data_IF_015024889770
#
_entry.id   IF_015024889770
#
_cell.length_a   1.000
_cell.length_b   1.000
_cell.length_c   1.000
_cell.angle_alpha   90.00
_cell.angle_beta   90.00
_cell.angle_gamma   90.00
#
_symmetry.space_group_name_H-M   'P 1'
#
loop_
_entity.id
_entity.type
_entity.pdbx_description
1 polymer ?
#
# COMPACT_ATOMS: atom_id res chain seq x y z
N UNK A 1 2.56 19.96 -3.28
CA UNK A 1 3.51 19.11 -3.83
C UNK A 1 3.32 17.73 -4.01
N UNK A 2 3.69 17.40 -4.57
CA UNK A 2 3.42 15.65 -4.78
C UNK A 2 5.18 14.95 -5.49
N UNK A 3 5.66 14.36 -3.99
CA UNK A 3 6.97 13.74 -4.45
C UNK A 3 7.01 12.37 -5.34
N UNK A 4 7.66 11.72 -6.23
CA UNK A 4 7.74 10.60 -7.16
C UNK A 4 8.95 10.05 -6.46
N UNK A 5 8.65 8.69 -5.91
CA UNK A 5 9.91 7.56 -5.49
C UNK A 5 10.04 6.61 -6.47
N UNK A 6 10.54 7.00 -8.05
CA UNK A 6 11.34 6.19 -8.66
C UNK A 6 12.70 5.58 -8.65
N UNK A 7 13.37 4.69 -8.85
CA UNK A 7 14.39 4.51 -9.29
C UNK A 7 14.59 3.16 -10.73
N UNK A 8 15.44 3.36 -11.34
CA UNK A 8 15.56 2.63 -12.47
C UNK A 8 15.97 0.98 -11.92
N UNK A 9 17.07 0.90 -10.69
CA UNK A 9 17.16 -0.61 -9.80
C UNK A 9 15.97 -1.15 -9.65
N UNK A 10 14.72 -0.29 -9.41
CA UNK A 10 13.85 -1.57 -9.43
C UNK A 10 13.26 -2.39 -10.48
N UNK A 11 13.65 -1.98 -11.77
CA UNK A 11 13.63 -2.55 -12.83
C UNK A 11 14.22 -4.41 -12.88
N UNK A 12 15.24 -4.23 -11.96
CA UNK A 12 16.35 -5.27 -12.01
C UNK A 12 15.81 -6.28 -11.11
N UNK A 13 14.62 -6.08 -10.26
CA UNK A 13 13.88 -7.31 -9.73
C UNK A 13 13.54 -7.42 -11.05
N UNK A 14 13.81 -9.21 -11.23
CA UNK A 14 12.82 -10.17 -12.07
C UNK A 14 12.63 -11.37 -11.53
N UNK A 15 11.76 -11.78 -11.44
CA UNK A 15 10.43 -12.87 -11.35
C UNK A 15 10.74 -14.15 -12.35
N UNK A 16 10.85 -13.31 -13.71
CA UNK A 16 11.04 -14.24 -14.61
C UNK A 16 9.85 -14.37 -15.60
N UNK A 17 9.71 -14.97 -16.20
CA UNK A 17 8.78 -14.64 -17.50
C UNK A 17 7.53 -15.73 -17.54
N UNK A 18 6.59 -14.64 -17.98
CA UNK A 18 5.29 -14.91 -17.19
C UNK A 18 4.86 -14.79 -16.30
N UNK A 19 5.80 -14.09 -15.21
CA UNK A 19 5.34 -13.82 -13.92
C UNK A 19 4.39 -12.54 -14.00
N UNK A 20 3.36 -12.76 -13.07
CA UNK A 20 2.39 -11.39 -13.13
C UNK A 20 2.84 -9.86 -12.76
N UNK A 21 3.92 -10.01 -11.59
CA UNK A 21 4.77 -8.86 -11.02
C UNK A 21 5.97 -9.02 -11.70
N UNK A 22 6.40 -7.92 -12.61
CA UNK A 22 7.10 -8.11 -13.52
C UNK A 22 7.75 -6.12 -13.93
N UNK A 23 8.77 -6.29 -14.44
CA UNK A 23 9.58 -4.70 -14.65
C UNK A 23 8.51 -3.98 -15.52
N UNK A 24 7.76 -4.07 -16.30
CA UNK A 24 6.20 -3.36 -17.31
C UNK A 24 5.61 -2.90 -16.48
N UNK A 25 5.55 -3.34 -15.41
CA UNK A 25 4.55 -2.83 -14.49
C UNK A 25 4.92 -1.49 -13.83
N UNK A 26 5.90 -0.70 -14.24
CA UNK A 26 6.88 0.14 -13.91
C UNK A 26 6.31 1.38 -14.87
N UNK A 27 6.36 0.75 -16.19
CA UNK A 27 6.08 1.05 -17.00
C UNK A 27 4.85 2.18 -17.03
N UNK A 28 3.82 1.12 -17.00
CA UNK A 28 2.46 1.40 -16.55
C UNK A 28 2.11 2.39 -15.73
N UNK A 29 3.06 2.63 -14.48
CA UNK A 29 2.69 3.47 -13.67
C UNK A 29 3.51 4.73 -13.70
N UNK A 30 4.54 4.59 -14.64
CA UNK A 30 5.17 6.01 -15.04
C UNK A 30 4.18 6.88 -16.27
N UNK A 31 3.47 6.33 -17.33
CA UNK A 31 2.94 6.25 -18.34
C UNK A 31 1.14 6.90 -17.21
N UNK A 32 0.91 6.46 -16.41
CA UNK A 32 -0.18 6.95 -15.39
C UNK A 32 0.12 8.15 -14.94
N UNK A 33 1.50 8.21 -14.41
CA UNK A 33 1.87 9.74 -13.81
C UNK A 33 1.59 10.79 -14.93
N UNK A 34 2.51 10.77 -16.24
CA UNK A 34 2.86 11.34 -17.22
C UNK A 34 1.04 12.05 -17.79
N UNK A 35 -0.05 10.82 -17.72
CA UNK A 35 -1.10 10.97 -17.90
C UNK A 35 -1.83 12.28 -16.75
N UNK A 36 -1.70 11.84 -15.79
CA UNK A 36 -2.46 12.77 -14.68
C UNK A 36 -1.84 14.13 -15.31
N UNK A 37 -0.30 14.22 -15.14
CA UNK A 37 0.18 15.58 -15.51
C UNK A 37 -0.47 16.44 -16.63
N UNK A 38 -0.94 14.96 -17.96
CA UNK A 38 -1.72 16.09 -19.08
C UNK A 38 -2.89 16.33 -18.52
N UNK A 39 -3.27 15.43 -18.14
CA UNK A 39 -4.78 15.87 -17.13
C UNK A 39 -5.54 16.94 -16.51
N UNK A 40 -4.28 17.35 -15.78
CA UNK A 40 -4.27 18.58 -15.12
C UNK A 40 -3.57 19.84 -15.96
N UNK A 41 -3.59 20.06 -16.75
CA UNK A 41 -3.02 20.89 -18.51
C UNK A 41 -1.94 21.31 -18.05
N UNK A 42 -0.84 20.31 -17.58
CA UNK A 42 0.58 20.48 -17.50
C UNK A 42 1.49 19.15 -18.01
N UNK A 43 2.61 19.49 -17.66
CA UNK A 43 3.67 18.12 -17.84
C UNK A 43 3.65 17.22 -16.57
N UNK A 44 4.74 16.50 -16.52
CA UNK A 44 5.31 15.62 -15.31
C UNK A 44 6.39 16.34 -14.21
N UNK A 45 6.85 17.25 -15.17
CA UNK A 45 8.12 17.73 -14.27
C UNK A 45 7.33 19.37 -13.59
N UNK A 46 6.49 19.62 -13.93
CA UNK A 46 5.44 20.78 -13.22
C UNK A 46 4.39 19.94 -12.10
N UNK A 47 4.16 18.83 -12.60
CA UNK A 47 3.04 17.77 -11.45
C UNK A 47 3.71 17.53 -10.05
N UNK A 48 4.93 16.69 -10.00
CA UNK A 48 6.17 15.78 -9.51
C UNK A 48 7.30 16.59 -9.36
N UNK A 49 7.71 16.37 -8.09
CA UNK A 49 9.12 16.14 -7.66
C UNK A 49 9.57 15.02 -7.40
N UNK A 50 10.79 14.97 -8.44
CA UNK A 50 11.24 13.95 -8.27
C UNK A 50 12.07 13.33 -6.34
N UNK A 51 11.52 12.34 -5.97
CA UNK A 51 12.18 11.81 -4.59
C UNK A 51 13.68 10.91 -4.84
N UNK A 52 14.54 11.00 -5.33
CA UNK A 52 15.55 9.68 -5.05
C UNK A 52 15.66 9.08 -4.04
N UNK A 53 15.13 7.59 -4.07
CA UNK A 53 15.23 6.50 -2.79
C UNK A 53 16.56 6.73 -2.68
N UNK A 54 17.00 6.15 -1.11
CA UNK A 54 18.08 5.75 -0.81
C UNK A 54 17.65 4.20 -0.19
N UNK A 55 19.23 3.66 -0.39
CA UNK A 55 18.69 1.85 0.61
C UNK A 55 18.70 2.38 1.76
N UNK A 56 17.58 1.40 2.59
CA UNK A 56 17.54 0.96 3.91
C UNK A 56 18.68 0.51 4.33
N UNK A 57 18.98 0.63 5.48
CA UNK A 57 20.13 -0.13 6.34
C UNK A 57 19.44 -1.08 6.84
N UNK A 58 21.08 -2.43 7.08
CA UNK A 58 20.27 -3.42 8.00
C UNK A 58 19.53 -2.96 8.90
N UNK A 59 19.36 -2.30 10.16
CA UNK A 59 19.18 -1.38 11.17
C UNK A 59 17.50 -0.88 11.09
N UNK A 60 17.57 -0.86 10.02
CA UNK A 60 16.13 0.02 9.33
C UNK A 60 15.51 -1.08 9.30
N UNK A 61 15.75 -2.00 8.68
CA UNK A 61 14.83 -3.43 8.01
C UNK A 61 14.88 -4.03 9.21
N UNK A 62 15.76 -4.44 9.89
CA UNK A 62 15.66 -5.08 11.25
C UNK A 62 14.48 -5.01 12.69
N UNK A 63 13.92 -3.15 12.30
CA UNK A 63 12.91 -3.40 13.29
C UNK A 63 11.39 -4.11 12.91
N UNK A 64 11.61 -4.28 11.51
CA UNK A 64 10.74 -5.42 11.01
C UNK A 64 10.79 -6.45 11.09
N UNK A 65 12.12 -6.85 10.02
CA UNK A 65 12.54 -7.77 9.88
C UNK A 65 13.66 -8.94 10.71
N UNK A 66 13.60 -10.09 10.89
CA UNK A 66 14.26 -10.89 11.79
C UNK A 66 15.81 -10.60 10.83
N UNK A 67 16.90 -10.67 11.87
CA UNK A 67 18.34 -10.79 10.86
C UNK A 67 18.47 -11.97 9.79
N UNK A 68 18.25 -13.11 10.27
CA UNK A 68 17.86 -14.12 9.70
C UNK A 68 17.26 -13.97 7.83
N UNK A 69 15.95 -13.47 8.50
CA UNK A 69 15.43 -13.56 6.78
C UNK A 69 16.58 -12.54 5.97
N UNK A 70 16.71 -11.15 6.61
CA UNK A 70 17.93 -9.88 5.86
C UNK A 70 19.24 -10.97 5.09
N UNK A 71 19.47 -11.77 6.01
CA UNK A 71 20.56 -12.37 5.65
C UNK A 71 20.51 -13.77 4.40
N UNK A 72 19.22 -14.00 4.79
CA UNK A 72 18.75 -15.17 3.84
C UNK A 72 18.63 -14.44 2.62
N UNK A 73 17.82 -13.30 2.94
CA UNK A 73 17.71 -12.57 1.18
C UNK A 73 19.06 -11.95 0.50
N UNK A 74 19.59 -11.72 1.52
CA UNK A 74 20.59 -10.96 0.77
C UNK A 74 21.85 -11.99 0.03
N UNK A 75 22.05 -12.86 0.90
CA UNK A 75 22.40 -14.34 0.41
C UNK A 75 22.06 -15.03 -0.67
N UNK A 76 20.86 -15.15 -0.84
CA UNK A 76 19.99 -15.79 -1.95
C UNK A 76 20.33 -14.82 -3.19
N UNK A 77 20.42 -13.54 -3.20
CA UNK A 77 20.88 -12.72 -4.40
C UNK A 77 22.23 -12.84 -4.54
N UNK A 78 23.11 -13.15 -3.98
CA UNK A 78 25.03 -12.94 -3.88
C UNK A 78 24.89 -14.24 -4.89
N UNK A 79 23.78 -15.25 -4.69
CA UNK A 79 23.97 -16.61 -5.64
C UNK A 79 23.30 -16.70 -6.69
N UNK A 80 22.78 -15.60 -7.39
CA UNK A 80 22.39 -15.51 -7.99
C UNK A 80 20.68 -15.70 -8.31
N UNK A 81 19.74 -15.65 -7.69
CA UNK A 81 18.77 -15.86 -7.11
C UNK A 81 18.22 -17.38 -6.86
N UNK A 82 16.22 -17.41 -6.74
CA UNK A 82 16.35 -18.45 -6.92
C UNK A 82 14.66 -18.41 -6.06
N UNK A 83 13.86 -19.83 -6.50
CA UNK A 83 12.39 -19.41 -5.79
C UNK A 83 12.67 -19.43 -4.40
N UNK A 84 11.91 -18.43 -3.18
CA UNK A 84 11.55 -18.36 -1.99
C UNK A 84 10.45 -19.60 -1.78
N UNK A 85 9.84 -19.64 -2.53
CA UNK A 85 8.30 -20.59 -2.33
C UNK A 85 7.61 -20.77 -3.45
N UNK A 86 6.47 -20.90 -3.60
CA UNK A 86 5.91 -21.28 -5.22
C UNK A 86 5.30 -20.26 -6.13
N UNK A 87 5.26 -18.82 -5.49
CA UNK A 87 4.97 -17.57 -6.37
C UNK A 87 5.93 -16.89 -6.06
N UNK A 88 6.78 -16.60 -4.85
CA UNK A 88 8.06 -15.57 -4.87
C UNK A 88 9.23 -15.98 -5.11
N UNK A 89 9.84 -15.27 -6.49
CA UNK A 89 11.50 -15.43 -6.70
C UNK A 89 12.19 -14.41 -6.91
N UNK A 90 13.25 -14.35 -6.46
CA UNK A 90 14.31 -13.41 -7.10
C UNK A 90 15.25 -13.98 -7.78
N UNK A 91 15.57 -12.67 -8.22
CA UNK A 91 17.33 -12.79 -9.33
C UNK A 91 18.18 -11.98 -8.52
N UNK A 92 19.48 -11.95 -9.02
CA UNK A 92 20.78 -11.56 -8.56
C UNK A 92 20.12 -9.27 -7.89
N UNK A 93 19.07 -9.21 -9.05
CA UNK A 93 19.16 -7.56 -8.66
C UNK A 93 17.86 -7.62 -7.71
N UNK A 94 17.05 -8.61 -7.27
CA UNK A 94 15.96 -8.33 -5.62
C UNK A 94 16.62 -8.07 -5.11
N UNK A 95 17.59 -8.18 -4.21
CA UNK A 95 17.69 -7.41 -2.92
C UNK A 95 18.22 -6.00 -3.35
N UNK A 96 18.97 -5.52 -4.07
CA UNK A 96 18.99 -4.27 -4.16
C UNK A 96 17.80 -3.42 -4.62
N UNK A 97 17.02 -3.86 -5.07
CA UNK A 97 15.48 -3.23 -5.07
C UNK A 97 14.78 -3.32 -3.84
N UNK A 98 14.83 -4.31 -3.78
CA UNK A 98 14.17 -4.31 -2.36
C UNK A 98 14.58 -3.56 -1.33
N UNK A 99 15.80 -3.37 -0.98
CA UNK A 99 16.38 -2.92 -0.07
C UNK A 99 16.35 -0.72 -0.28
N UNK A 100 16.14 -0.79 -1.81
CA UNK A 100 15.63 0.79 -2.18
C UNK A 100 14.56 1.03 -2.08
N UNK A 101 13.50 -0.13 -2.01
CA UNK A 101 12.28 0.39 -2.31
C UNK A 101 11.63 0.43 -0.92
N UNK A 102 12.45 -0.54 0.17
CA UNK A 102 12.05 0.14 1.79
C UNK A 102 12.69 1.68 2.60
N UNK A 103 13.92 1.63 1.50
CA UNK A 103 14.32 3.04 1.96
C UNK A 103 13.71 4.19 1.03
N UNK A 104 13.01 3.80 -0.15
CA UNK A 104 12.24 5.06 -0.31
C UNK A 104 10.97 5.79 0.29
N UNK A 105 10.48 4.72 1.16
CA UNK A 105 9.65 5.29 2.20
C UNK A 105 10.20 6.04 3.08
N UNK A 106 11.44 5.45 3.60
CA UNK A 106 11.81 6.01 4.89
C UNK A 106 12.38 7.85 4.09
N UNK A 107 12.95 7.81 3.22
CA UNK A 107 13.65 9.03 2.22
C UNK A 107 12.23 10.11 2.41
N UNK A 108 10.79 9.55 1.71
CA UNK A 108 9.80 10.16 1.62
C UNK A 108 9.30 10.74 2.97
N UNK A 109 9.35 9.96 4.08
CA UNK A 109 8.99 10.33 5.41
C UNK A 109 9.77 11.88 5.67
N UNK A 110 11.06 11.55 5.48
CA UNK A 110 11.95 12.54 5.51
C UNK A 110 11.88 13.92 5.22
N UNK A 111 11.82 13.71 3.71
CA UNK A 111 11.31 14.58 2.79
C UNK A 111 10.10 15.51 3.28
N UNK A 112 8.93 14.95 3.47
CA UNK A 112 7.42 14.98 4.10
C UNK A 112 7.90 16.21 5.57
N UNK A 113 8.56 15.57 6.77
CA UNK A 113 8.74 15.72 7.77
C UNK A 113 9.36 17.38 7.31
N UNK A 114 10.21 17.24 6.37
CA UNK A 114 10.84 18.79 6.43
C UNK A 114 10.22 19.91 5.84
N UNK A 115 9.08 19.46 4.75
CA UNK A 115 8.37 20.03 3.90
C UNK A 115 6.89 20.53 4.75
N UNK A 116 6.49 21.87 4.39
CA UNK A 116 5.17 22.83 4.91
C UNK A 116 4.21 21.93 4.14
N UNK A 117 4.46 20.56 4.07
CA UNK A 117 3.12 19.93 3.28
C UNK A 117 3.25 19.12 1.98
N UNK A 118 2.59 18.35 1.02
CA UNK A 118 2.58 17.24 -0.10
C UNK A 118 2.30 16.41 0.34
N UNK A 119 2.53 15.31 -0.81
CA UNK A 119 2.23 14.33 -0.26
C UNK A 119 3.25 12.99 -1.23
N UNK A 120 3.43 12.27 -0.70
CA UNK A 120 4.21 11.16 -1.93
C UNK A 120 3.66 9.61 -2.47
N UNK A 121 4.07 9.26 -3.53
CA UNK A 121 3.81 8.40 -4.52
C UNK A 121 4.82 7.99 -4.83
N UNK A 122 5.36 6.14 -4.08
CA UNK A 122 6.29 5.28 -4.22
C UNK A 122 6.24 4.60 -5.44
N UNK A 123 6.52 4.84 -6.63
CA UNK A 123 6.65 3.50 -7.70
C UNK A 123 7.64 2.26 -7.46
N UNK A 124 7.60 1.59 -6.40
CA UNK A 124 8.55 0.60 -5.96
C UNK A 124 8.22 -0.73 -6.67
N UNK A 125 9.29 -1.25 -6.56
CA UNK A 125 8.75 -2.98 -6.92
C UNK A 125 10.33 -3.18 -6.01
N UNK A 126 10.39 -4.72 -5.56
CA UNK A 126 9.29 -5.39 -5.36
C UNK A 126 8.27 -4.86 -4.38
N UNK A 127 6.61 -5.18 -4.03
CA UNK A 127 6.30 -4.90 -3.22
C UNK A 127 6.12 -5.57 -1.93
N UNK A 128 5.47 -5.18 -0.94
CA UNK A 128 6.07 -5.09 0.40
C UNK A 128 5.07 -5.81 1.39
N UNK A 129 3.99 -5.54 0.89
CA UNK A 129 2.94 -6.14 2.48
C UNK A 129 2.46 -7.37 2.88
N UNK A 130 2.67 -8.39 2.24
CA UNK A 130 3.22 -9.70 2.08
C UNK A 130 4.43 -10.41 3.05
N UNK A 131 5.14 -9.28 3.32
CA UNK A 131 6.57 -10.08 4.02
C UNK A 131 6.25 -9.65 5.10
N UNK A 132 6.55 -10.97 5.65
CA UNK A 132 6.05 -10.86 7.35
C UNK A 132 7.80 -10.92 7.64
N UNK A 133 7.62 -10.51 8.97
CA UNK A 133 8.88 -10.64 9.72
C UNK A 133 10.06 -11.86 9.61
N UNK A 134 9.40 -13.18 9.53
CA UNK A 134 10.61 -13.93 9.04
C UNK A 134 10.15 -14.72 7.61
N UNK A 135 9.55 -13.88 7.12
CA UNK A 135 9.59 -14.54 5.86
C UNK A 135 9.09 -13.96 4.65
N UNK A 136 9.43 -14.00 3.45
CA UNK A 136 9.00 -13.24 1.94
C UNK A 136 8.19 -14.26 1.27
N UNK A 137 6.62 -13.83 1.06
CA UNK A 137 5.61 -14.54 0.29
C UNK A 137 5.30 -13.66 -0.88
N UNK A 138 4.32 -13.84 -1.57
CA UNK A 138 2.91 -12.94 -2.13
C UNK A 138 3.79 -12.09 -2.96
N UNK A 139 5.13 -12.26 -4.07
CA UNK A 139 5.86 -11.82 -4.09
C UNK A 139 6.40 -10.59 -3.71
N UNK A 140 6.24 -10.28 -2.46
CA UNK A 140 6.83 -9.22 -1.05
C UNK A 140 8.20 -9.94 -0.79
N UNK A 141 9.36 -9.47 -0.70
CA UNK A 141 10.82 -9.55 -0.38
C UNK A 141 10.54 -9.11 1.49
N UNK A 142 10.53 -7.42 1.44
CA UNK A 142 10.78 -6.83 2.56
C UNK A 142 9.30 -5.96 2.37
N UNK A 143 8.96 -5.59 3.61
CA UNK A 143 7.96 -5.03 3.92
C UNK A 143 8.06 -3.32 3.99
N UNK A 144 8.02 -2.43 3.15
CA UNK A 144 8.30 -1.46 2.51
C UNK A 144 7.64 -0.70 3.80
N UNK A 145 6.14 -0.42 3.39
CA UNK A 145 4.90 -0.31 4.65
C UNK A 145 5.76 0.25 5.57
N UNK A 146 5.53 -1.12 6.09
CA UNK A 146 6.13 -1.64 8.00
C UNK A 146 7.63 -0.94 8.20
N UNK A 147 8.46 -1.16 7.28
CA UNK A 147 9.73 -0.25 7.86
C UNK A 147 9.52 1.45 7.72
N UNK A 148 8.95 1.53 7.06
CA UNK A 148 8.52 3.20 7.35
C UNK A 148 7.78 3.72 8.37
N UNK A 149 6.63 2.43 8.46
CA UNK A 149 5.66 2.97 9.82
C UNK A 149 6.59 2.66 11.50
N UNK A 150 7.66 1.82 11.46
CA UNK A 150 8.34 1.30 12.54
C UNK A 150 9.49 2.44 12.69
N UNK A 151 9.53 2.91 11.39
CA UNK A 151 10.76 4.23 11.85
C UNK A 151 10.27 5.35 12.45
N UNK A 152 8.94 5.67 11.88
CA UNK A 152 8.25 6.63 12.21
C UNK A 152 7.56 6.29 13.29
N UNK A 153 7.06 5.27 14.40
CA UNK A 153 7.32 5.27 15.07
C UNK A 153 8.25 5.06 16.80
N UNK A 154 9.57 4.84 15.75
CA UNK A 154 10.54 5.36 16.85
C UNK A 154 10.81 6.90 16.98
N UNK A 155 10.28 7.51 16.05
CA UNK A 155 10.09 9.00 16.31
C UNK A 155 9.15 9.76 17.40
N UNK A 156 8.03 8.64 17.91
CA UNK A 156 6.84 8.88 18.36
C UNK A 156 5.67 9.27 17.56
N UNK A 157 6.26 8.92 16.21
CA UNK A 157 4.93 9.26 15.89
C UNK A 157 3.54 8.21 16.08
N UNK A 158 2.54 8.56 15.78
CA UNK A 158 1.05 7.36 15.42
C UNK A 158 0.93 6.98 13.78
N UNK A 159 0.79 5.87 13.50
CA UNK A 159 0.32 5.96 12.24
C UNK A 159 -1.08 4.91 12.08
N UNK A 160 -1.57 5.44 11.01
CA UNK A 160 -2.35 4.42 10.36
C UNK A 160 -1.84 4.24 8.58
N UNK A 161 -2.13 2.89 8.73
CA UNK A 161 -1.78 1.96 7.60
C UNK A 161 -3.30 1.83 6.70
N UNK A 162 -3.44 2.28 5.78
CA UNK A 162 -4.53 1.39 5.14
C UNK A 162 -4.44 0.47 3.86
N UNK A 163 -4.62 -0.53 3.56
CA UNK A 163 -3.94 -1.37 2.94
C UNK A 163 -5.57 -1.46 2.06
N UNK A 164 -5.60 -1.48 0.82
CA UNK A 164 -6.40 -1.58 -0.06
C UNK A 164 -6.14 -2.17 -1.54
N UNK A 165 -5.02 -2.94 -0.96
CA UNK A 165 -4.78 -3.98 -2.25
C UNK A 165 -5.41 -4.92 -2.25
N UNK A 166 -6.17 -5.91 -3.06
CA UNK A 166 -6.70 -6.81 -3.24
C UNK A 166 -6.58 -8.35 -2.27
N UNK A 167 -5.26 -8.23 -1.82
CA UNK A 167 -4.74 -9.54 -1.43
C UNK A 167 -4.71 -8.96 0.59
N UNK A 168 -4.83 -9.78 1.26
CA UNK A 168 -4.87 -8.89 2.62
C UNK A 168 -3.50 -9.07 2.97
N UNK A 169 -2.75 -7.42 3.63
CA UNK A 169 -1.44 -7.74 3.72
C UNK A 169 -0.83 -7.75 5.13
N UNK A 170 -0.79 -9.84 5.42
CA UNK A 170 -0.59 -10.14 5.80
C UNK A 170 0.51 -9.77 7.39
N UNK A 171 1.77 -9.55 5.99
CA UNK A 171 2.89 -9.24 6.82
C UNK A 171 3.12 -8.18 7.57
N UNK A 172 2.30 -7.11 7.16
CA UNK A 172 2.06 -5.56 7.90
C UNK A 172 1.11 -5.80 9.31
N UNK A 173 0.37 -6.79 9.04
CA UNK A 173 -0.65 -6.91 10.15
C UNK A 173 -0.26 -7.64 10.82
N UNK A 174 0.35 -8.85 10.91
CA UNK A 174 1.44 -9.57 11.68
C UNK A 174 2.76 -8.57 12.57
N UNK A 175 2.90 -7.44 11.81
CA UNK A 175 3.84 -7.13 12.58
C UNK A 175 3.36 -5.66 13.52
N UNK A 176 2.18 -5.32 13.21
CA UNK A 176 1.73 -4.48 14.34
C UNK A 176 0.78 -5.01 14.69
N UNK A 177 0.31 -6.19 14.89
CA UNK A 177 -0.82 -6.74 15.90
C UNK A 177 -1.24 -6.39 17.22
N UNK A 178 0.33 -6.17 17.74
CA UNK A 178 0.44 -5.88 19.30
C UNK A 178 0.77 -4.67 19.65
N UNK A 179 0.78 -3.54 18.48
CA UNK A 179 1.50 -2.28 18.82
C UNK A 179 0.61 -1.35 18.36
N UNK A 180 0.06 -0.80 19.81
CA UNK A 180 -1.10 -0.03 19.68
C UNK A 180 -0.94 1.27 19.11
N UNK A 181 0.45 2.05 18.76
CA UNK A 181 1.03 3.34 18.05
C UNK A 181 1.06 2.56 16.38
N UNK A 182 0.13 2.06 15.67
CA UNK A 182 -0.18 1.39 14.51
C UNK A 182 -1.38 1.35 14.25
N UNK A 183 -2.14 2.01 13.70
CA UNK A 183 -3.57 1.52 13.14
C UNK A 183 -3.58 0.93 11.91
N UNK A 184 -3.86 -0.14 11.58
CA UNK A 184 -3.79 -1.18 10.48
C UNK A 184 -5.23 -1.58 9.67
N UNK A 185 -5.60 -1.18 8.43
CA UNK A 185 -7.11 -0.96 8.34
C UNK A 185 -6.47 -1.57 6.48
N UNK A 186 -7.18 -3.25 6.17
CA UNK A 186 -6.90 -3.81 5.37
C UNK A 186 -8.35 -4.20 4.38
N UNK A 187 -8.80 -3.34 3.41
CA UNK A 187 -10.20 -3.86 2.33
C UNK A 187 -9.85 -5.01 1.44
N UNK A 188 -10.13 -5.93 1.38
CA UNK A 188 -9.60 -7.09 0.58
C UNK A 188 -10.29 -8.23 0.34
N UNK A 189 -10.32 -8.48 -0.90
CA UNK A 189 -10.96 -10.23 -1.89
C UNK A 189 -11.05 -11.11 -0.55
N UNK A 190 -11.89 -11.77 -0.26
CA UNK A 190 -12.35 -13.09 0.35
C UNK A 190 -13.35 -13.47 0.11
N UNK A 191 -13.35 -15.46 0.31
CA UNK A 191 -12.00 -15.96 0.24
C UNK A 191 -10.90 -15.92 -0.65
N UNK A 192 -9.48 -15.48 -0.63
CA UNK A 192 -8.64 -14.87 -1.54
C UNK A 192 -7.01 -15.34 -0.57
N UNK A 193 -5.99 -15.63 -1.37
CA UNK A 193 -4.70 -15.39 -1.02
C UNK A 193 -4.16 -13.87 -0.01
N UNK A 194 -3.64 -14.42 0.97
CA UNK A 194 -3.06 -15.41 1.16
C UNK A 194 -3.97 -16.31 2.41
N UNK A 195 -5.39 -16.14 2.64
CA UNK A 195 -6.03 -17.00 3.87
C UNK A 195 -6.61 -16.30 5.00
N UNK A 196 -6.24 -14.98 5.40
CA UNK A 196 -5.67 -14.10 6.41
C UNK A 196 -6.74 -13.27 6.59
N UNK A 197 -6.92 -12.20 7.16
CA UNK A 197 -7.38 -11.35 7.52
C UNK A 197 -9.00 -11.21 8.04
N UNK A 198 -9.09 -12.35 8.19
CA UNK A 198 -10.59 -12.62 9.23
C UNK A 198 -11.38 -11.27 9.97
N UNK A 199 -12.24 -11.10 9.71
CA UNK A 199 -13.29 -9.88 10.51
C UNK A 199 -13.04 -9.91 12.31
N UNK A 200 -13.34 -10.98 12.77
CA UNK A 200 -12.60 -11.02 14.21
C UNK A 200 -11.02 -10.82 14.87
N UNK A 201 -10.01 -10.68 13.62
CA UNK A 201 -8.81 -10.22 13.69
C UNK A 201 -8.78 -9.08 14.14
N UNK A 202 -8.99 -8.60 15.68
CA UNK A 202 -8.50 -7.30 15.74
C UNK A 202 -7.64 -6.04 16.66
N UNK A 203 -6.65 -7.18 17.25
CA UNK A 203 -5.54 -6.70 17.50
C UNK A 203 -5.37 -7.92 18.58
N UNK A 204 -4.15 -7.00 19.59
CA UNK A 204 -4.20 -8.51 21.24
C UNK A 204 -3.70 -7.08 21.99
N UNK A 205 -3.64 -7.37 23.05
CA UNK A 205 -3.64 -6.36 24.33
C UNK A 205 -3.72 -4.97 24.28
N UNK A 206 -3.22 -4.24 24.34
CA UNK A 206 -3.19 -2.71 24.19
C UNK A 206 -3.38 -2.11 23.16
N UNK A 207 -3.62 -3.11 21.74
CA UNK A 207 -3.85 -2.74 20.37
C UNK A 207 -4.96 -3.06 20.03
N UNK A 208 -5.80 -4.20 21.08
CA UNK A 208 -7.22 -4.24 20.87
C UNK A 208 -8.07 -2.78 20.16
N UNK A 209 -8.15 -3.14 19.11
CA UNK A 209 -9.32 -2.21 17.88
C UNK A 209 -8.35 -1.00 17.15
N UNK A 210 -7.13 -1.49 16.86
CA UNK A 210 -6.05 -0.91 16.20
C UNK A 210 -6.11 -1.55 14.80
N UNK A 211 -6.20 -2.78 15.03
CA UNK A 211 -7.03 -3.76 13.15
C UNK A 211 -7.69 -3.75 12.94
N UNK A 212 -8.13 -3.42 11.87
CA UNK A 212 -9.55 -4.09 11.05
C UNK A 212 -9.83 -4.54 9.76
N UNK A 213 -9.92 -5.24 9.85
CA UNK A 213 -10.46 -6.03 8.50
C UNK A 213 -11.33 -5.98 7.84
N UNK A 214 -12.08 -5.68 6.70
CA UNK A 214 -13.23 -6.00 5.49
C UNK A 214 -13.06 -6.80 4.45
N UNK A 215 -13.42 -8.11 4.43
CA UNK A 215 -13.03 -9.40 3.72
C UNK A 215 -14.16 -9.33 2.96
N UNK A 216 -14.08 -8.44 1.97
CA UNK A 216 -15.11 -8.44 0.33
C UNK A 216 -15.46 -9.53 0.13
N UNK A 217 -16.84 -9.89 -0.69
CA UNK A 217 -16.53 -10.61 -1.70
C UNK A 217 -16.11 -10.37 -2.93
N UNK A 218 -15.98 -11.33 -3.99
CA UNK A 218 -15.40 -10.90 -5.50
C UNK A 218 -16.72 -10.64 -5.85
N UNK A 219 -16.52 -9.42 -6.56
CA UNK A 219 -17.74 -8.29 -7.12
C UNK A 219 -18.40 -7.33 -6.18
N UNK A 220 -17.36 -7.18 -5.09
CA UNK A 220 -17.54 -5.83 -4.38
C UNK A 220 -17.17 -4.51 -5.65
N UNK A 221 -17.71 -3.52 -5.57
CA UNK A 221 -17.65 -2.30 -5.67
C UNK A 221 -17.04 -1.26 -4.97
N UNK A 222 -16.70 -0.16 -5.82
CA UNK A 222 -16.06 0.94 -5.19
C UNK A 222 -16.91 2.12 -4.08
N UNK A 223 -18.35 1.73 -4.07
CA UNK A 223 -19.26 2.12 -3.51
C UNK A 223 -18.76 1.59 -1.85
N UNK A 224 -18.73 0.20 -1.91
CA UNK A 224 -18.50 -0.51 -0.68
C UNK A 224 -16.96 0.19 0.10
N UNK A 225 -16.31 0.07 -0.45
CA UNK A 225 -14.86 0.54 -0.69
C UNK A 225 -15.11 2.53 0.35
N UNK A 226 -15.24 3.17 -0.05
CA UNK A 226 -15.87 4.26 -0.04
C UNK A 226 -17.12 4.22 1.45
N UNK A 227 -17.75 3.32 1.28
CA UNK A 227 -18.73 3.36 2.23
C UNK A 227 -17.62 2.54 4.18
N UNK A 228 -16.75 1.90 3.86
CA UNK A 228 -15.73 1.22 4.64
C UNK A 228 -15.36 2.37 5.06
N UNK A 229 -14.49 3.27 4.42
CA UNK A 229 -13.69 4.68 4.51
C UNK A 229 -14.90 5.19 5.47
N UNK A 230 -15.83 5.40 5.40
CA UNK A 230 -16.87 6.50 5.78
C UNK A 230 -16.99 5.93 7.61
N UNK A 231 -17.67 4.91 7.37
CA UNK A 231 -17.62 4.12 8.59
C UNK A 231 -17.33 3.46 9.40
N UNK A 232 -15.69 2.98 8.93
CA UNK A 232 -14.83 2.33 9.94
C UNK A 232 -13.32 3.06 9.89
N UNK A 233 -12.71 3.54 8.45
CA UNK A 233 -11.73 4.27 8.94
C UNK A 233 -11.47 5.10 9.33
N UNK A 234 -12.31 6.39 8.80
CA UNK A 234 -12.54 7.77 9.54
C UNK A 234 -12.78 7.74 10.88
N UNK A 235 -13.60 7.51 11.21
CA UNK A 235 -13.98 7.09 12.56
C UNK A 235 -12.91 6.01 13.72
N UNK A 236 -12.01 4.93 12.95
CA UNK A 236 -10.95 4.89 13.34
C UNK A 236 -9.91 5.82 13.39
N UNK A 237 -9.51 6.52 12.56
CA UNK A 237 -8.39 7.63 12.20
C UNK A 237 -8.67 8.93 13.30
N UNK A 238 -10.12 9.05 13.24
CA UNK A 238 -10.05 9.91 14.24
C UNK A 238 -9.61 9.73 15.91
N UNK A 239 -10.44 7.92 16.27
CA UNK A 239 -9.95 7.94 17.67
C UNK A 239 -8.25 7.88 17.68
N UNK A 240 -7.81 6.78 16.77
CA UNK A 240 -6.22 7.12 16.32
C UNK A 240 -5.41 7.94 16.72
N UNK A 241 -5.67 9.12 16.02
CA UNK A 241 -5.18 10.56 16.26
C UNK A 241 -4.11 10.27 15.09
N UNK A 242 -3.56 9.44 14.14
CA UNK A 242 -2.62 9.61 13.30
C UNK A 242 -1.73 11.03 12.92
N UNK A 243 -0.65 10.48 13.04
CA UNK A 243 -0.05 11.46 12.48
C UNK A 243 0.95 11.57 10.84
N UNK A 244 0.90 10.35 10.47
CA UNK A 244 1.19 10.06 9.12
C UNK A 244 0.17 9.29 8.70
N UNK A 245 -0.47 9.29 7.88
CA UNK A 245 -0.93 7.95 6.88
C UNK A 245 0.09 7.46 5.72
N UNK A 246 -0.03 6.23 6.17
CA UNK A 246 0.60 5.37 4.98
C UNK A 246 -0.62 4.50 4.13
N UNK A 247 -0.05 4.09 2.66
CA UNK A 247 -1.02 3.63 2.10
C UNK A 247 -0.41 2.32 1.11
N UNK A 248 -0.47 0.91 1.49
CA UNK A 248 -0.74 0.06 0.53
C UNK A 248 -1.50 0.06 -0.71
N UNK A 249 -1.54 0.59 -1.62
CA UNK A 249 -2.00 1.21 -2.82
C UNK A 249 -1.96 -0.51 -3.79
N UNK A 250 -2.46 -1.25 -3.89
CA UNK A 250 -2.43 -2.30 -4.82
C UNK A 250 -3.45 -1.94 -6.03
N UNK A 251 -3.68 -1.67 -7.05
CA UNK A 251 -4.19 -1.68 -8.77
C UNK A 251 -4.98 -3.17 -8.72
N UNK A 252 -4.53 -4.60 -8.10
CA UNK A 252 -5.35 -5.36 -8.54
C UNK A 252 -6.95 -5.31 -8.50
N UNK A 253 -7.64 -4.83 -7.07
CA UNK A 253 -8.65 -4.56 -6.80
C UNK A 253 -9.34 -4.03 -8.23
N UNK A 254 -8.92 -4.12 -9.10
CA UNK A 254 -9.51 -3.04 -10.61
C UNK A 254 -9.99 -4.42 -11.45
N UNK A 255 -11.70 -4.29 -11.71
CA UNK A 255 -12.32 -5.34 -12.41
C UNK A 255 -11.65 -6.60 -13.43
N UNK A 256 -10.94 -5.37 -13.87
CA UNK A 256 -9.69 -5.89 -15.61
C UNK A 256 -8.70 -6.82 -14.68
N UNK A 257 -8.24 -7.02 -13.43
CA UNK A 257 -7.41 -7.87 -13.22
C UNK A 257 -6.87 -8.88 -13.11
N UNK A 258 -5.99 -9.89 -13.41
CA UNK A 258 -6.40 -11.20 -13.95
C UNK A 258 -6.17 -12.07 -12.37
N UNK A 259 -5.80 -11.42 -11.53
CA UNK A 259 -5.51 -12.79 -10.22
C UNK A 259 -6.80 -12.41 -9.53
N UNK A 260 -7.59 -11.47 -9.15
CA UNK A 260 -8.75 -11.13 -8.25
C UNK A 260 -10.23 -10.81 -9.39
N UNK A 261 -11.73 -11.11 -8.58
CA UNK A 261 -12.59 -10.95 -8.91
C UNK A 261 -13.09 -9.50 -8.00
N UNK A 262 -12.62 -8.90 -7.17
CA UNK A 262 -12.89 -6.98 -7.28
C UNK A 262 -13.63 -6.43 -8.15
N UNK A 263 -14.01 -5.77 -8.18
CA UNK A 263 -14.58 -4.49 -9.16
C UNK A 263 -14.66 -3.51 -9.27
N UNK A 264 -13.63 -2.74 -8.70
CA UNK A 264 -13.32 -1.39 -8.49
C UNK A 264 -13.20 -0.90 -10.19
N UNK A 265 -12.99 0.35 -10.43
CA UNK A 265 -12.14 1.28 -11.75
C UNK A 265 -11.32 2.55 -11.02
N UNK A 266 -10.84 2.65 -12.20
CA UNK A 266 -10.01 4.00 -12.06
C UNK A 266 -10.33 4.99 -11.13
N UNK A 267 -11.87 5.59 -11.65
CA UNK A 267 -12.57 6.29 -10.99
C UNK A 267 -12.66 5.85 -9.48
N UNK A 268 -12.74 4.77 -9.12
CA UNK A 268 -12.76 4.94 -7.51
C UNK A 268 -11.17 4.69 -6.67
N UNK A 269 -10.46 4.08 -7.10
CA UNK A 269 -8.77 4.87 -6.99
C UNK A 269 -8.80 6.37 -6.67
N UNK A 270 -8.97 6.98 -7.72
CA UNK A 270 -9.01 8.59 -7.47
C UNK A 270 -9.87 9.00 -6.23
N UNK A 271 -11.47 8.57 -6.19
CA UNK A 271 -12.25 8.64 -4.92
C UNK A 271 -11.26 8.30 -3.57
N UNK A 272 -10.64 6.90 -3.68
CA UNK A 272 -9.65 6.76 -2.13
C UNK A 272 -8.76 7.54 -2.10
N UNK A 273 -7.53 8.00 -3.16
CA UNK A 273 -6.94 8.83 -3.10
C UNK A 273 -7.42 9.46 -2.44
N UNK A 274 -8.36 10.79 -2.45
CA UNK A 274 -8.90 12.11 -2.18
C UNK A 274 -9.09 11.49 -0.29
N UNK A 275 -9.80 10.42 -0.15
CA UNK A 275 -10.04 10.12 1.07
C UNK A 275 -8.54 10.39 2.09
N UNK A 276 -7.39 8.99 1.28
CA UNK A 276 -6.57 9.32 2.28
C UNK A 276 -6.10 10.82 2.58
N UNK A 277 -6.02 11.32 1.38
CA UNK A 277 -5.72 12.83 1.58
C UNK A 277 -6.38 13.53 2.93
N UNK A 278 -7.81 13.06 3.03
CA UNK A 278 -8.77 13.83 4.13
C UNK A 278 -8.23 13.25 5.50
N UNK A 279 -8.55 11.91 5.52
CA UNK A 279 -7.48 11.37 7.03
C UNK A 279 -6.20 11.96 7.61
N UNK A 280 -5.21 12.74 6.75
CA UNK A 280 -4.47 12.82 7.31
C UNK A 280 -4.53 13.96 8.01
N UNK A 281 -3.90 14.28 9.10
CA UNK A 281 -4.36 15.40 10.65
C UNK A 281 -3.18 16.60 10.07
N UNK A 282 -2.40 16.54 8.91
CA UNK A 282 -1.56 17.76 9.08
C UNK A 282 -1.67 18.04 7.62
N UNK A 283 -1.47 18.56 6.49
CA UNK A 283 -1.06 18.99 5.35
C UNK A 283 0.44 17.85 5.14
N UNK A 284 0.27 16.97 4.14
CA UNK A 284 1.49 16.07 3.72
C UNK A 284 2.31 15.24 4.48
N UNK A 285 1.81 14.59 4.94
CA UNK A 285 1.81 13.59 6.12
C UNK A 285 0.93 11.90 5.24
N UNK A 286 1.23 12.17 3.96
CA UNK A 286 0.66 11.10 3.42
C UNK A 286 1.59 10.27 2.33
N UNK A 287 1.90 9.00 2.26
CA UNK A 287 2.75 8.29 1.75
C UNK A 287 1.98 6.92 0.88
N UNK A 288 2.26 7.03 -0.10
CA UNK A 288 1.28 6.33 -1.10
C UNK A 288 2.79 4.96 -1.60
N UNK A 289 2.28 3.48 -1.03
CA UNK A 289 3.49 2.86 -1.82
C UNK A 289 2.78 1.71 -2.80
N UNK A 290 3.14 1.59 -3.92
CA UNK A 290 2.69 0.88 -4.84
C UNK A 290 2.60 -0.45 -4.34
N UNK A 291 1.76 -1.66 -4.16
CA UNK A 291 2.21 -3.17 -3.93
C UNK A 291 1.47 -3.83 -5.28
N UNK A 292 0.34 -4.47 -5.20
CA UNK A 292 -0.57 -5.23 -6.72
C UNK A 292 -0.79 -4.46 -7.83
N UNK A 293 -1.49 -5.19 -8.73
CA UNK A 293 -2.29 -4.61 -9.86
C UNK A 293 -1.24 -4.96 -11.28
N UNK A 294 -1.93 -6.52 -11.59
CA UNK A 294 -0.97 -6.67 -12.84
C UNK A 294 -2.03 -6.82 -14.51
N UNK A 295 -2.98 -6.34 -14.97
CA UNK A 295 -3.64 -5.72 -15.84
C UNK A 295 -2.54 -4.02 -15.86
N UNK A 296 -2.12 -4.07 -16.62
CA UNK A 296 -0.99 -2.95 -17.21
C UNK A 296 -2.01 -1.59 -17.64
N UNK A 297 -2.94 -1.73 -17.95
CA UNK A 297 -3.98 -0.55 -18.74
C UNK A 297 -4.97 -0.18 -17.29
N UNK A 298 -5.31 -1.13 -16.37
CA UNK A 298 -5.87 -0.86 -15.14
C UNK A 298 -4.37 -0.23 -14.16
N UNK A 299 -3.82 -0.18 -14.36
CA UNK A 299 -2.77 0.08 -13.41
C UNK A 299 -2.17 1.44 -13.87
N UNK A 300 -2.07 1.82 -15.01
CA UNK A 300 -1.94 3.20 -15.95
C UNK A 300 -2.81 3.67 -15.15
N UNK A 301 -4.14 3.70 -15.36
CA UNK A 301 -5.21 4.65 -15.37
C UNK A 301 -5.78 4.53 -13.89
N UNK A 302 -5.77 3.58 -13.02
CA UNK A 302 -5.48 3.78 -11.78
C UNK A 302 -4.71 4.43 -11.21
N UNK A 303 -3.47 4.71 -10.86
CA UNK A 303 -1.85 5.32 -11.23
C UNK A 303 -2.76 6.88 -11.30
N UNK A 304 -2.48 7.30 -12.73
CA UNK A 304 -3.50 8.41 -12.73
C UNK A 304 -4.66 9.08 -12.40
N UNK A 305 -5.59 8.55 -11.74
CA UNK A 305 -6.58 8.68 -11.12
C UNK A 305 -5.68 9.46 -9.79
N UNK A 306 -5.19 7.76 -8.95
CA UNK A 306 -4.48 8.43 -7.75
C UNK A 306 -3.75 9.62 -7.56
N UNK A 307 -2.55 9.52 -8.47
CA UNK A 307 -2.05 10.78 -8.48
C UNK A 307 -2.73 11.98 -8.63
N UNK A 308 -3.91 12.09 -9.70
CA UNK A 308 -4.26 13.33 -9.73
C UNK A 308 -5.29 14.25 -8.47
N UNK A 309 -5.84 12.96 -7.80
CA UNK A 309 -6.41 12.95 -6.24
C UNK A 309 -5.36 13.47 -5.33
N UNK A 310 -3.83 13.21 -5.36
CA UNK A 310 -2.83 12.71 -4.56
C UNK A 310 -2.51 14.88 -4.60
N UNK A 311 -2.86 15.11 -5.99
CA UNK A 311 -1.93 16.73 -6.00
C UNK A 311 -3.32 18.02 -6.22
N UNK A 312 -4.56 17.19 -5.27
CA UNK A 312 -5.84 17.55 -4.81
C UNK A 312 -6.47 18.22 -6.27
N UNK A 313 -6.29 17.80 -7.19
CA UNK A 313 -7.30 18.05 -8.73
C UNK A 313 -8.14 17.05 -9.12
N UNK A 314 -9.38 17.17 -9.30
CA UNK A 314 -10.28 16.69 -9.61
C UNK A 314 -10.96 16.51 -11.05
N UNK A 315 -10.54 15.46 -11.34
CA UNK A 315 -10.60 15.64 -12.94
C UNK A 315 -11.49 14.20 -13.32
N UNK A 316 -12.82 14.62 -14.34
CA UNK A 316 -13.30 12.80 -14.67
C UNK A 316 -12.54 11.72 -15.22
N UNK A 317 -12.43 10.89 -14.36
CA UNK A 317 -11.57 9.56 -14.34
C UNK A 317 -12.05 8.80 -15.61
N UNK A 318 -10.73 8.29 -16.46
CA UNK A 318 -11.61 7.58 -17.76
C UNK A 318 -12.56 6.42 -17.52
N UNK A 319 -12.52 5.98 -16.50
CA UNK A 319 -13.84 5.24 -15.72
C UNK A 319 -14.09 6.13 -14.81
N UNK A 320 -15.77 5.68 -14.38
CA UNK A 320 -16.48 6.47 -13.42
C UNK A 320 -16.68 4.93 -12.21
N UNK A 321 -16.30 5.76 -11.53
CA UNK A 321 -16.56 4.43 -10.07
C UNK A 321 -18.11 4.17 -10.10
N UNK A 322 -17.64 3.05 -9.76
CA UNK A 322 -18.33 1.39 -9.42
C UNK A 322 -19.34 1.51 -8.65
N UNK A 323 -20.35 0.59 -8.73
CA UNK A 323 -21.56 0.09 -7.12
C UNK A 323 -22.53 -0.59 -7.77
N UNK A 324 -22.83 -0.79 -6.35
CA UNK A 324 -24.07 -2.08 -6.39
C UNK A 324 -24.00 -3.61 -6.13
N UNK A 325 -22.51 -3.63 -6.02
CA UNK A 325 -21.69 -5.15 -6.39
C UNK A 325 -22.23 -5.27 -4.28
N UNK A 326 -21.98 -6.73 -4.22
CA UNK A 326 -22.11 -7.55 -2.72
C UNK A 326 -21.05 -7.32 -2.01
N UNK A 327 -21.24 -7.07 -0.61
CA UNK A 327 -20.38 -7.42 0.69
C UNK A 327 -20.70 -5.77 1.35
N UNK A 328 -22.02 -5.82 1.49
CA UNK A 328 -22.77 -4.46 2.12
C UNK A 328 -22.71 -5.19 3.44
N UNK A 329 -22.84 -6.27 4.02
CA UNK A 329 -23.42 -6.84 5.29
C UNK A 329 -22.16 -7.35 6.26
N UNK A 330 -20.84 -7.69 5.01
CA UNK A 330 -19.40 -7.27 5.17
C UNK A 330 -19.08 -5.81 5.78
N UNK A 331 -19.22 -5.04 5.72
CA UNK A 331 -19.13 -3.61 5.90
C UNK A 331 -19.74 -3.46 7.08
N UNK A 332 -20.92 -3.95 7.06
CA UNK A 332 -22.08 -3.50 8.26
C UNK A 332 -21.27 -4.16 9.40
N UNK A 333 -20.59 -5.17 9.62
CA UNK A 333 -19.95 -6.37 10.62
C UNK A 333 -18.77 -6.27 11.10
N UNK A 334 -17.96 -5.39 10.62
CA UNK A 334 -16.88 -4.44 10.30
C UNK A 334 -16.81 -3.97 11.11
N UNK A 335 -17.53 -2.81 10.77
CA UNK A 335 -17.98 -1.48 11.39
C UNK A 335 -18.62 -1.88 13.08
N UNK A 336 -19.61 -2.69 13.11
CA UNK A 336 -20.16 -3.10 13.94
C UNK A 336 -19.42 -3.70 15.32
N UNK A 337 -18.02 -4.50 14.97
CA UNK A 337 -17.66 -5.59 15.50
C UNK A 337 -16.16 -4.33 16.15
N UNK A 338 -15.75 -3.56 15.52
CA UNK A 338 -14.84 -2.28 15.67
C UNK A 338 -15.63 -1.61 16.45
N UNK A 339 -16.91 -1.41 16.49
CA UNK A 339 -17.35 -0.15 17.50
C UNK A 339 -17.71 -0.82 19.41
N UNK A 340 -18.15 -2.23 19.18
CA UNK A 340 -17.87 -3.36 20.16
C UNK A 340 -16.34 -3.21 21.09
N UNK A 341 -15.45 -3.07 20.35
CA UNK A 341 -14.04 -3.33 20.63
C UNK A 341 -13.73 -1.93 21.07
N UNK A 342 -13.71 -0.82 20.40
CA UNK A 342 -13.33 0.65 20.26
C UNK A 342 -14.56 1.58 20.73
N UNK A 343 -14.63 1.40 22.34
CA UNK A 343 -15.85 1.99 22.83
C UNK A 343 -15.74 3.49 22.60
N UNK A 344 -16.51 4.59 22.29
CA UNK A 344 -16.33 5.53 22.29
C UNK A 344 -15.85 6.64 23.08
N UNK A 345 -14.79 7.71 22.82
CA UNK A 345 -14.40 8.56 23.24
C UNK A 345 -14.47 9.01 24.90
#
# INVERSE_FOLDING_TARGET
MLLVGADPCFADHDPGRGHPERPARLEAVHAGIAQAARDVGGDTDSLVTPLPPRDATVEEITRVHTKRHVERLASLAEHGGGSIDLDTTMSAGSWPAAVRAAGAGLAAADALAAADGGTAFLAVRPPGHHARPEGAMGFCLLNNVAITAAALVERGDRVLIVDYDAHHGNGTQETFYADARVAYVSLHEWPLYPGTGRLDELGTDDAVGTTCNVPLPAGATGDLYLRAMDELVAPLAARHAPDWVLVSCGFDAHRADPLTGLGLSAGDYGTLGTRMIQLAPHPGRVIVFLEGGYDLDALRDGTAATVTALVGETIAPVEAPTSGGPGRDVVDAAAGLWREVAPAP
#
